data_IF_952697848035
#
_entry.id   IF_952697848035
#
_cell.length_a   1.000
_cell.length_b   1.000
_cell.length_c   1.000
_cell.angle_alpha   90.00
_cell.angle_beta   90.00
_cell.angle_gamma   90.00
#
_symmetry.space_group_name_H-M   'P 1'
#
loop_
_entity.id
_entity.type
_entity.pdbx_description
1 polymer ?
#
# COMPACT_ATOMS: atom_id res chain seq x y z
N UNK A 1 -1.55 -7.40 -8.54
CA UNK A 1 -1.49 -7.52 -7.15
C UNK A 1 -2.88 -8.02 -6.54
N UNK A 2 -3.83 -7.12 -6.66
CA UNK A 2 -5.31 -7.80 -6.59
C UNK A 2 -5.88 -8.75 -7.79
N UNK A 3 -5.70 -8.09 -9.00
CA UNK A 3 -6.22 -9.11 -9.79
C UNK A 3 -5.49 -10.00 -9.42
N UNK A 4 -4.08 -11.06 -9.42
CA UNK A 4 -3.81 -11.51 -9.06
C UNK A 4 -3.93 -12.39 -7.98
N UNK A 5 -4.55 -11.81 -6.85
CA UNK A 5 -5.14 -12.49 -5.93
C UNK A 5 -6.92 -12.84 -5.62
N UNK A 6 -7.56 -12.01 -6.71
CA UNK A 6 -8.63 -12.53 -7.16
C UNK A 6 -8.81 -13.39 -7.70
N UNK A 7 -7.96 -13.98 -8.76
CA UNK A 7 -7.39 -14.90 -9.56
C UNK A 7 -7.13 -15.79 -8.65
N UNK A 8 -6.23 -16.03 -7.44
CA UNK A 8 -6.37 -16.96 -6.89
C UNK A 8 -7.17 -17.44 -5.51
N UNK A 9 -8.30 -16.70 -4.97
CA UNK A 9 -9.60 -16.82 -4.43
C UNK A 9 -10.03 -17.46 -5.90
N UNK A 10 -10.48 -17.21 -6.78
CA UNK A 10 -11.09 -17.97 -7.57
C UNK A 10 -10.83 -19.21 -8.00
N UNK A 11 -10.01 -19.70 -7.97
CA UNK A 11 -8.82 -20.62 -8.18
C UNK A 11 -8.77 -21.69 -7.23
N UNK A 12 -9.33 -20.95 -6.10
CA UNK A 12 -9.21 -21.97 -4.55
C UNK A 12 -11.17 -22.49 -4.29
N UNK A 13 -11.89 -21.54 -4.51
CA UNK A 13 -13.39 -21.95 -5.12
C UNK A 13 -13.61 -22.99 -5.82
N UNK A 14 -13.32 -22.66 -7.22
CA UNK A 14 -12.73 -23.96 -7.83
C UNK A 14 -12.46 -25.32 -7.20
N UNK A 15 -11.40 -25.19 -6.79
CA UNK A 15 -10.45 -26.41 -6.06
C UNK A 15 -11.57 -26.94 -5.36
N UNK A 16 -12.03 -26.50 -4.32
CA UNK A 16 -13.32 -26.84 -3.70
C UNK A 16 -14.63 -27.12 -3.93
N UNK A 17 -15.01 -26.46 -5.07
CA UNK A 17 -16.33 -26.91 -5.77
C UNK A 17 -15.35 -28.06 -6.60
N UNK A 18 -15.10 -28.45 -6.74
CA UNK A 18 -14.29 -30.20 -7.43
C UNK A 18 -14.63 -30.99 -5.92
N UNK A 19 -13.69 -30.61 -5.11
CA UNK A 19 -13.59 -31.06 -3.64
C UNK A 19 -14.59 -31.61 -3.24
N UNK A 20 -15.94 -31.08 -3.12
CA UNK A 20 -16.76 -31.04 -2.52
C UNK A 20 -18.10 -32.24 -3.58
N UNK A 21 -18.04 -31.73 -5.17
CA UNK A 21 -18.63 -32.64 -5.86
C UNK A 21 -18.37 -34.63 -5.52
N UNK A 22 -16.70 -34.21 -5.39
CA UNK A 22 -15.89 -35.82 -5.14
C UNK A 22 -16.83 -36.30 -4.07
N UNK A 23 -16.54 -35.53 -2.67
CA UNK A 23 -17.28 -36.38 -1.70
C UNK A 23 -18.24 -36.60 -1.41
N UNK A 24 -19.42 -35.70 -2.51
CA UNK A 24 -20.69 -36.26 -2.46
C UNK A 24 -20.91 -37.53 -3.72
N UNK A 25 -20.31 -37.53 -4.47
CA UNK A 25 -19.89 -39.12 -5.54
C UNK A 25 -19.17 -40.58 -4.92
N UNK A 26 -18.03 -40.08 -4.28
CA UNK A 26 -17.27 -40.67 -3.99
C UNK A 26 -17.61 -42.41 -3.42
N UNK A 27 -18.79 -42.27 -2.25
CA UNK A 27 -18.93 -43.51 -1.77
C UNK A 27 -18.31 -43.87 -0.58
N UNK A 28 -17.81 -42.85 0.48
CA UNK A 28 -16.71 -42.74 1.15
C UNK A 28 -17.27 -43.91 2.45
N UNK A 29 -15.86 -44.72 2.43
CA UNK A 29 -15.90 -45.13 4.22
C UNK A 29 -15.87 -44.45 5.46
N UNK A 30 -16.57 -44.65 5.99
CA UNK A 30 -16.71 -44.49 8.05
C UNK A 30 -15.49 -43.71 7.95
N UNK A 31 -14.18 -44.36 7.93
CA UNK A 31 -13.11 -44.08 8.37
C UNK A 31 -12.35 -42.58 7.32
N UNK A 32 -12.90 -42.94 6.22
CA UNK A 32 -12.39 -41.68 5.10
C UNK A 32 -13.53 -40.68 4.75
N UNK A 33 -14.74 -40.69 5.57
CA UNK A 33 -15.22 -39.67 6.02
C UNK A 33 -14.33 -39.39 7.75
N UNK A 34 -14.18 -39.59 8.54
CA UNK A 34 -13.54 -38.92 9.64
C UNK A 34 -12.17 -38.26 9.49
N UNK A 35 -11.47 -38.25 8.31
CA UNK A 35 -9.89 -37.78 7.60
C UNK A 35 -10.55 -37.08 6.93
N UNK A 36 -11.48 -37.46 6.31
CA UNK A 36 -12.59 -36.05 5.03
C UNK A 36 -13.03 -34.58 6.55
N UNK A 37 -13.52 -35.37 7.12
CA UNK A 37 -14.01 -33.97 8.15
C UNK A 37 -12.90 -32.88 8.53
N UNK A 38 -12.00 -34.05 9.15
CA UNK A 38 -10.49 -33.36 9.89
C UNK A 38 -10.44 -32.24 8.61
N UNK A 39 -9.80 -32.71 7.45
CA UNK A 39 -8.92 -31.96 6.12
C UNK A 39 -10.48 -30.87 5.79
N UNK A 40 -11.73 -30.84 5.97
CA UNK A 40 -12.65 -30.06 5.84
C UNK A 40 -12.56 -28.63 7.07
N UNK A 41 -11.69 -29.32 8.44
CA UNK A 41 -11.80 -28.09 9.76
C UNK A 41 -10.71 -27.34 9.30
N UNK A 42 -9.59 -27.85 8.77
CA UNK A 42 -8.68 -27.38 8.23
C UNK A 42 -8.54 -26.39 7.04
N UNK A 43 -9.21 -27.07 6.09
CA UNK A 43 -9.93 -25.63 4.71
C UNK A 43 -10.59 -24.75 5.07
N UNK A 44 -11.16 -24.77 6.34
CA UNK A 44 -11.97 -23.77 6.58
C UNK A 44 -11.12 -23.11 7.37
N UNK A 45 -10.54 -23.16 8.22
CA UNK A 45 -9.37 -22.78 8.77
C UNK A 45 -8.67 -21.45 7.48
N UNK A 46 -8.01 -22.00 6.60
CA UNK A 46 -7.26 -21.70 5.89
C UNK A 46 -8.02 -20.63 5.32
N UNK A 47 -9.50 -20.79 4.52
CA UNK A 47 -10.52 -19.95 4.13
C UNK A 47 -9.82 -18.31 4.73
N UNK A 48 -10.36 -18.80 6.44
CA UNK A 48 -10.58 -18.02 7.37
C UNK A 48 -9.69 -17.44 6.84
N UNK A 49 -8.75 -17.77 7.23
CA UNK A 49 -6.93 -16.79 7.05
C UNK A 49 -6.53 -15.91 5.55
N UNK A 50 -7.23 -16.41 4.78
CA UNK A 50 -7.33 -15.69 3.46
C UNK A 50 -8.18 -14.67 3.53
N UNK A 51 -9.31 -15.24 3.70
CA UNK A 51 -10.35 -14.22 4.20
C UNK A 51 -9.76 -12.64 5.30
N UNK A 52 -8.62 -12.97 6.04
CA UNK A 52 -8.06 -12.16 7.35
C UNK A 52 -7.14 -11.11 6.26
N UNK A 53 -6.88 -11.95 4.94
CA UNK A 53 -5.68 -11.79 4.21
C UNK A 53 -5.82 -10.25 3.62
N UNK A 54 -7.38 -10.30 2.77
CA UNK A 54 -7.94 -9.84 1.96
C UNK A 54 -7.38 -8.27 2.40
N UNK A 55 -7.72 -7.92 3.50
CA UNK A 55 -7.13 -7.02 3.89
C UNK A 55 -6.35 -6.13 3.67
N UNK A 56 -5.06 -6.63 3.62
CA UNK A 56 -4.33 -6.69 3.49
C UNK A 56 -3.97 -6.52 2.18
N UNK A 57 -4.54 -7.48 1.20
CA UNK A 57 -3.96 -7.50 -0.21
C UNK A 57 -4.31 -6.58 -1.23
N UNK A 58 -5.69 -6.23 -1.04
CA UNK A 58 -7.36 -5.44 -1.47
C UNK A 58 -7.05 -4.14 -0.39
N UNK A 59 -6.16 -3.49 -0.42
CA UNK A 59 -6.67 -1.90 0.34
C UNK A 59 -7.36 -1.46 -0.94
N UNK A 60 -8.09 -0.48 -0.38
CA UNK A 60 -9.52 0.43 -1.02
C UNK A 60 -9.13 1.06 -2.41
N UNK A 61 -10.23 0.80 -3.26
CA UNK A 61 -9.87 1.39 -4.59
C UNK A 61 -9.08 2.22 -4.65
N UNK A 62 -7.92 1.98 -5.55
CA UNK A 62 -7.18 3.69 -5.60
C UNK A 62 -8.05 4.62 -6.12
N UNK A 63 -7.91 6.07 -5.19
CA UNK A 63 -8.83 7.28 -5.59
C UNK A 63 -8.11 7.45 -6.98
N UNK A 64 -8.64 8.35 -8.00
CA UNK A 64 -7.60 9.01 -8.90
C UNK A 64 -7.08 9.82 -8.31
N UNK A 65 -5.91 10.45 -9.06
CA UNK A 65 -4.60 11.00 -8.76
C UNK A 65 -5.05 12.15 -9.15
N UNK A 66 -5.22 13.65 -8.92
CA UNK A 66 -5.00 15.32 -9.29
C UNK A 66 -3.57 15.88 -9.54
N UNK A 67 -2.46 16.17 -10.48
CA UNK A 67 -1.34 16.64 -10.28
C UNK A 67 -1.59 17.81 -9.99
N UNK A 68 -1.42 18.56 -9.17
CA UNK A 68 -1.43 19.83 -9.49
C UNK A 68 -0.68 20.82 -10.30
N UNK A 69 0.54 20.39 -10.70
CA UNK A 69 1.42 20.93 -12.27
C UNK A 69 1.27 20.06 -12.84
N UNK A 70 1.46 20.57 -14.55
CA UNK A 70 1.46 19.77 -15.92
C UNK A 70 2.43 19.67 -16.61
N UNK A 71 3.61 20.44 -15.83
CA UNK A 71 4.69 20.24 -16.25
C UNK A 71 5.85 18.90 -16.28
N UNK A 72 6.31 18.93 -17.42
CA UNK A 72 7.06 17.28 -18.01
C UNK A 72 8.06 17.55 -16.30
N UNK A 73 8.92 18.37 -16.09
CA UNK A 73 9.92 18.32 -15.03
C UNK A 73 9.39 18.37 -13.79
N UNK A 74 8.42 18.64 -13.64
CA UNK A 74 7.27 17.83 -12.34
C UNK A 74 6.93 16.68 -12.30
N UNK A 75 6.57 16.14 -13.42
CA UNK A 75 6.21 14.90 -13.29
C UNK A 75 7.30 13.68 -13.28
N UNK A 76 8.04 14.51 -13.94
CA UNK A 76 9.80 13.15 -13.89
C UNK A 76 9.92 13.69 -12.23
N UNK A 77 10.46 14.18 -11.41
CA UNK A 77 10.47 14.52 -10.41
C UNK A 77 9.84 13.76 -9.23
N UNK A 78 8.42 14.13 -9.48
CA UNK A 78 7.31 13.61 -8.37
C UNK A 78 7.30 12.03 -8.61
N UNK A 79 7.87 11.24 -10.31
CA UNK A 79 7.82 10.01 -10.37
C UNK A 79 9.20 9.46 -9.07
N UNK A 80 10.85 9.93 -9.71
CA UNK A 80 11.58 9.92 -9.08
C UNK A 80 11.37 9.76 -7.57
N UNK A 81 10.78 10.91 -6.75
CA UNK A 81 10.09 10.95 -5.46
C UNK A 81 9.65 10.13 -4.73
N UNK A 82 8.45 9.13 -5.51
CA UNK A 82 8.23 7.93 -5.57
C UNK A 82 8.70 6.75 -5.57
N UNK A 83 10.13 6.50 -6.81
CA UNK A 83 10.62 5.52 -6.40
C UNK A 83 11.86 5.27 -5.45
N UNK A 84 12.25 6.76 -5.01
CA UNK A 84 13.15 6.95 -4.01
C UNK A 84 12.64 5.97 -2.44
N UNK A 85 11.05 6.97 -2.41
CA UNK A 85 10.63 6.42 -1.21
C UNK A 85 10.71 4.80 -1.20
N UNK A 86 10.65 4.16 -2.20
CA UNK A 86 10.17 2.77 -2.57
C UNK A 86 11.62 2.38 -2.18
N UNK A 87 12.79 2.49 -3.04
CA UNK A 87 14.23 2.27 -2.84
C UNK A 87 14.75 1.59 -1.82
N UNK A 88 14.63 3.53 -0.93
CA UNK A 88 15.42 4.01 -0.09
C UNK A 88 15.02 3.63 1.62
N UNK A 89 13.47 3.67 1.13
CA UNK A 89 12.60 3.71 2.53
C UNK A 89 11.48 2.37 3.09
N UNK A 90 11.81 1.16 1.67
CA UNK A 90 10.67 0.65 1.60
C UNK A 90 9.23 1.31 1.46
N UNK A 91 8.60 2.16 1.30
CA UNK A 91 7.87 2.78 1.53
C UNK A 91 7.21 3.01 0.23
N UNK A 92 5.70 2.04 -0.33
CA UNK A 92 5.21 2.22 -1.25
C UNK A 92 4.01 3.82 -1.21
N UNK A 93 3.96 4.66 -1.95
CA UNK A 93 2.67 5.47 -1.90
C UNK A 93 1.61 5.32 -2.57
N UNK A 94 0.73 4.85 -1.72
CA UNK A 94 -0.70 4.54 -2.17
C UNK A 94 -1.47 5.47 -2.69
N UNK A 95 -2.29 5.78 -2.99
CA UNK A 95 -3.51 6.90 -3.99
C UNK A 95 -3.77 7.90 -2.71
N UNK A 96 -3.97 7.78 -1.71
CA UNK A 96 -4.87 8.44 -0.21
C UNK A 96 -3.16 9.43 0.07
N UNK A 97 -2.35 8.73 0.34
CA UNK A 97 -1.31 9.25 0.81
C UNK A 97 -0.13 9.97 -0.36
N UNK A 98 -0.32 9.75 -1.63
CA UNK A 98 -0.26 10.36 -2.72
C UNK A 98 -0.92 11.87 -2.79
N UNK A 99 -2.19 11.93 -2.92
CA UNK A 99 -3.13 12.76 -3.26
C UNK A 99 -2.79 14.33 -2.06
N UNK A 100 -2.79 13.51 -0.87
CA UNK A 100 -2.27 14.39 0.37
C UNK A 100 -1.22 15.19 0.38
N UNK A 101 0.30 14.05 -0.08
CA UNK A 101 1.26 14.58 -0.20
C UNK A 101 1.53 15.68 -1.19
N UNK A 102 0.45 15.64 -2.20
CA UNK A 102 0.45 16.76 -3.42
C UNK A 102 -0.20 17.45 -3.08
N UNK A 103 -1.42 17.65 -2.07
CA UNK A 103 -1.89 19.15 -1.59
C UNK A 103 -0.65 19.57 -0.99
N UNK A 104 -0.29 18.62 0.25
CA UNK A 104 0.51 19.62 0.93
C UNK A 104 1.75 20.03 -0.15
N UNK A 105 2.27 19.31 -0.92
CA UNK A 105 3.67 19.95 -1.43
C UNK A 105 2.91 21.13 -2.20
N UNK A 106 2.27 21.61 -2.80
CA UNK A 106 1.13 22.53 -3.16
C UNK A 106 0.73 23.47 -2.32
N UNK A 107 0.69 23.76 -1.39
CA UNK A 107 0.58 24.19 0.16
C UNK A 107 1.76 25.25 0.34
N UNK A 108 2.70 24.28 0.35
CA UNK A 108 4.30 25.00 0.80
C UNK A 108 4.82 25.51 -0.22
N UNK A 109 4.81 25.19 -1.23
CA UNK A 109 5.32 25.60 -2.53
C UNK A 109 4.58 27.03 -3.07
N UNK A 110 3.52 27.24 -2.56
CA UNK A 110 2.66 28.24 -2.59
C UNK A 110 2.25 28.14 -4.24
N UNK A 111 1.77 27.05 -4.80
CA UNK A 111 1.64 26.66 -5.99
C UNK A 111 2.63 27.12 -7.25
N UNK A 112 3.70 26.41 -6.83
CA UNK A 112 5.57 27.56 -7.28
C UNK A 112 5.98 25.94 -7.40
N UNK A 113 5.72 25.09 -8.95
CA UNK A 113 5.80 24.22 -9.56
C UNK A 113 8.08 23.96 -9.40
N UNK A 114 8.55 25.07 -9.56
CA UNK A 114 10.29 25.16 -9.77
C UNK A 114 10.62 24.96 -7.78
N UNK A 115 9.77 25.49 -6.98
CA UNK A 115 10.00 25.35 -5.69
C UNK A 115 9.51 24.18 -5.03
N UNK A 116 8.83 23.63 -5.54
CA UNK A 116 7.93 22.08 -4.97
C UNK A 116 9.25 21.07 -5.39
N UNK A 117 9.33 21.70 -6.90
CA UNK A 117 10.77 20.45 -7.41
C UNK A 117 11.98 20.45 -6.24
N UNK A 118 12.29 22.17 -5.79
CA UNK A 118 13.46 22.16 -5.40
C UNK A 118 13.33 21.31 -3.59
N UNK A 119 12.06 21.30 -3.36
CA UNK A 119 11.87 20.52 -1.48
C UNK A 119 11.82 19.49 -2.05
N UNK A 120 11.81 18.33 -3.31
CA UNK A 120 11.47 17.03 -3.52
C UNK A 120 12.97 16.64 -3.55
N UNK A 121 13.91 17.52 -4.04
CA UNK A 121 15.12 17.11 -4.61
C UNK A 121 15.88 17.68 -3.50
N UNK A 122 15.47 18.38 -2.21
CA UNK A 122 16.35 18.31 -1.13
C UNK A 122 16.26 17.09 0.15
N UNK A 123 14.63 16.88 -0.14
CA UNK A 123 14.41 15.67 1.37
C UNK A 123 15.49 14.08 0.45
N UNK A 124 15.59 14.47 -0.88
CA UNK A 124 15.87 13.14 -1.43
C UNK A 124 17.54 13.04 -1.34
N UNK A 125 18.01 14.35 -1.25
CA UNK A 125 19.71 14.29 -1.30
C UNK A 125 19.89 14.09 0.22
N UNK A 126 18.92 14.83 1.46
CA UNK A 126 19.33 14.24 2.92
C UNK A 126 18.40 13.22 3.22
N UNK A 127 18.09 12.22 2.48
CA UNK A 127 17.78 11.29 3.32
C UNK A 127 16.73 10.40 3.85
N UNK A 128 15.61 12.21 3.16
CA UNK A 128 14.12 12.09 4.44
C UNK A 128 12.81 11.39 3.80
N UNK A 129 12.39 10.56 4.57
CA UNK A 129 11.02 9.87 4.74
C UNK A 129 9.53 10.98 4.25
N UNK A 130 10.34 11.96 4.01
CA UNK A 130 8.57 12.96 4.12
C UNK A 130 9.63 14.23 3.23
N UNK A 131 9.38 15.43 2.70
CA UNK A 131 9.50 16.68 2.60
C UNK A 131 8.44 17.99 3.44
N UNK A 132 9.26 19.09 3.32
CA UNK A 132 9.01 20.06 4.03
C UNK A 132 9.27 21.71 3.71
N UNK A 133 8.74 22.75 3.67
CA UNK A 133 9.29 24.02 3.45
C UNK A 133 10.32 24.29 3.86
N UNK A 134 11.72 24.98 3.17
CA UNK A 134 13.04 24.88 3.34
C UNK A 134 13.24 26.65 3.36
N UNK A 135 13.71 27.16 4.44
CA UNK A 135 13.71 28.82 4.58
C UNK A 135 14.93 29.10 3.95
N UNK A 136 15.33 30.19 3.24
CA UNK A 136 16.82 30.17 2.72
C UNK A 136 17.65 30.84 3.97
N UNK A 137 17.66 30.63 4.92
CA UNK A 137 18.63 30.08 6.03
C UNK A 137 18.98 29.17 6.55
N UNK A 138 18.23 28.11 6.58
CA UNK A 138 18.63 26.52 7.01
C UNK A 138 19.05 26.01 6.12
N UNK A 139 20.67 26.36 5.97
CA UNK A 139 21.40 24.99 5.89
C UNK A 139 21.84 24.38 7.57
N UNK A 140 21.14 22.77 7.53
CA UNK A 140 21.23 21.97 8.16
C UNK A 140 20.55 22.22 9.91
N UNK A 141 19.43 21.90 9.40
CA UNK A 141 18.81 21.09 10.51
C UNK A 141 17.29 20.78 10.62
N UNK A 142 16.69 19.78 10.58
CA UNK A 142 15.51 19.34 10.78
C UNK A 142 14.36 20.19 11.59
N UNK A 143 13.38 20.35 11.01
CA UNK A 143 12.18 20.91 12.54
C UNK A 143 12.19 19.50 13.46
N UNK A 144 12.30 20.27 14.63
CA UNK A 144 12.49 19.52 15.87
C UNK A 144 10.82 18.89 16.28
N UNK A 145 10.39 17.89 15.68
CA UNK A 145 9.56 17.53 16.47
C UNK A 145 9.21 17.43 18.16
N UNK A 146 8.26 18.51 18.47
CA UNK A 146 7.94 18.70 19.77
C UNK A 146 7.41 17.66 20.42
N UNK A 147 8.38 16.56 20.57
CA UNK A 147 7.36 15.62 22.21
C UNK A 147 7.46 16.66 23.35
N UNK A 148 6.73 17.45 23.73
CA UNK A 148 5.71 18.00 24.65
C UNK A 148 4.31 17.72 24.69
N UNK A 149 4.17 17.12 25.89
CA UNK A 149 2.84 16.25 26.01
C UNK A 149 2.73 14.99 26.71
N UNK A 150 3.97 14.38 27.49
CA UNK A 150 3.93 13.78 28.43
C UNK A 150 2.99 14.29 29.82
N UNK A 151 2.03 13.54 30.15
CA UNK A 151 1.58 13.35 31.90
C UNK A 151 0.38 14.53 31.45
N UNK A 152 -0.87 13.49 32.11
CA UNK A 152 -1.88 12.95 32.77
C UNK A 152 -2.67 12.14 32.17
#
# INVERSE_FOLDING_TARGET
MIATWNLFCAQIETAEAKLQQFIETAGLSALQLKKLQKFTCDWNKLKKQAEDFDQFVAPLDPIKIESPFDQEDFRYIWKTWKEYLREQHGRLMRSRMEQMSLDYLTEISENNPDLAISYLRFAMANGYKGFFKVEANSKTTPPKVDKDGSNW
#
